data_IF_871527363191
#
_entry.id   IF_871527363191
#
_cell.length_a   1.000
_cell.length_b   1.000
_cell.length_c   1.000
_cell.angle_alpha   90.00
_cell.angle_beta   90.00
_cell.angle_gamma   90.00
#
_symmetry.space_group_name_H-M   'P 1'
#
loop_
_entity.id
_entity.type
_entity.pdbx_description
1 polymer ?
#
# COMPACT_ATOMS: atom_id res chain seq x y z
N UNK A 1 21.36 -19.45 19.35
CA UNK A 1 21.18 -18.19 19.48
C UNK A 1 22.18 -17.11 18.71
N UNK A 2 23.27 -17.82 18.06
CA UNK A 2 24.31 -17.21 17.49
C UNK A 2 24.45 -16.99 15.99
N UNK A 3 23.17 -16.59 15.49
CA UNK A 3 22.71 -16.23 14.25
C UNK A 3 22.11 -15.33 14.71
N UNK A 4 20.94 -14.67 15.27
CA UNK A 4 20.06 -13.67 16.09
C UNK A 4 21.10 -13.16 16.82
N UNK A 5 22.56 -12.73 16.82
CA UNK A 5 23.16 -12.01 17.31
C UNK A 5 24.01 -11.57 16.09
N UNK A 6 24.61 -12.56 15.19
CA UNK A 6 24.93 -12.04 13.72
C UNK A 6 23.77 -11.13 13.08
N UNK A 7 22.95 -11.28 13.18
CA UNK A 7 21.65 -10.27 12.51
C UNK A 7 21.48 -9.47 12.78
N UNK A 8 21.71 -9.06 14.27
CA UNK A 8 21.28 -7.74 15.34
C UNK A 8 23.41 -6.81 14.85
N UNK A 9 23.38 -7.82 14.79
CA UNK A 9 24.95 -7.07 14.67
C UNK A 9 25.37 -6.65 12.96
N UNK A 10 24.82 -7.14 12.04
CA UNK A 10 24.41 -6.78 10.72
C UNK A 10 23.79 -5.27 10.27
N UNK A 11 22.42 -5.29 11.03
CA UNK A 11 21.28 -4.54 11.27
C UNK A 11 22.23 -3.22 12.18
N UNK A 12 23.45 -3.37 12.69
CA UNK A 12 24.01 -1.97 13.01
C UNK A 12 25.17 -1.91 12.03
N UNK A 13 25.28 -2.16 11.09
CA UNK A 13 25.84 -1.51 10.28
C UNK A 13 24.78 -1.04 8.90
N UNK A 14 24.00 -0.49 9.13
CA UNK A 14 23.16 0.37 8.10
C UNK A 14 23.47 1.72 7.99
N UNK A 15 23.56 2.42 7.12
CA UNK A 15 24.04 3.56 6.36
C UNK A 15 24.00 4.97 7.84
N UNK A 16 22.94 5.02 8.29
CA UNK A 16 22.78 6.13 9.62
C UNK A 16 23.96 5.73 10.54
N UNK A 17 23.73 4.45 10.79
CA UNK A 17 24.66 3.69 11.69
C UNK A 17 26.15 3.97 11.71
N UNK A 18 26.49 3.40 10.14
CA UNK A 18 27.70 3.72 9.64
C UNK A 18 28.32 5.67 9.95
N UNK A 19 27.43 6.56 9.49
CA UNK A 19 27.89 7.61 9.82
C UNK A 19 27.98 8.34 10.95
N UNK A 20 27.09 7.68 12.23
CA UNK A 20 27.61 7.88 13.49
C UNK A 20 28.50 7.25 14.16
N UNK A 21 29.07 5.84 13.90
CA UNK A 21 30.26 5.69 14.20
C UNK A 21 31.46 6.10 13.55
N UNK A 22 31.59 6.71 12.18
CA UNK A 22 32.27 7.19 11.40
C UNK A 22 32.47 8.84 12.14
N UNK A 23 31.89 9.05 12.95
CA UNK A 23 31.78 10.45 13.68
C UNK A 23 32.50 10.45 15.10
N UNK A 24 31.84 9.44 15.60
CA UNK A 24 32.58 8.86 16.89
C UNK A 24 33.81 8.44 16.89
N UNK A 25 34.24 7.92 15.85
CA UNK A 25 35.77 7.27 15.60
C UNK A 25 36.70 8.30 15.32
N UNK A 26 36.18 9.75 14.26
CA UNK A 26 36.84 10.62 14.07
C UNK A 26 36.80 11.57 15.13
N UNK A 27 36.23 12.27 16.05
CA UNK A 27 36.10 12.97 17.35
C UNK A 27 36.76 12.11 18.01
N UNK A 28 37.22 11.10 18.49
CA UNK A 28 38.52 10.40 18.90
C UNK A 28 39.66 10.54 18.39
N UNK A 29 39.62 10.58 17.01
CA UNK A 29 40.78 10.74 16.37
C UNK A 29 41.12 11.92 16.43
N UNK A 30 40.52 13.22 16.58
CA UNK A 30 40.55 14.59 16.47
C UNK A 30 41.40 14.47 17.80
N UNK A 31 40.58 14.10 18.65
CA UNK A 31 41.12 14.09 20.30
C UNK A 31 42.78 13.89 20.54
N UNK A 32 42.91 12.28 19.82
CA UNK A 32 44.29 12.04 19.66
C UNK A 32 45.04 12.83 19.28
N UNK A 33 44.92 13.35 17.98
CA UNK A 33 45.48 14.84 17.35
C UNK A 33 45.96 15.94 18.07
N UNK A 34 45.00 16.05 19.07
CA UNK A 34 45.23 17.16 19.83
C UNK A 34 46.25 17.39 20.89
N UNK A 35 46.73 16.27 21.37
CA UNK A 35 47.62 15.85 22.29
C UNK A 35 46.68 15.68 23.77
N UNK A 36 45.76 15.40 23.87
CA UNK A 36 45.04 15.41 24.88
C UNK A 36 45.36 14.40 25.73
N UNK A 37 45.87 14.06 27.35
CA UNK A 37 46.73 12.81 28.32
C UNK A 37 45.73 12.29 27.92
N UNK A 38 46.27 11.17 27.18
CA UNK A 38 45.38 9.39 26.64
C UNK A 38 45.39 8.29 28.02
N UNK A 39 44.60 8.17 28.70
CA UNK A 39 44.55 7.30 29.61
C UNK A 39 43.13 6.17 28.50
N UNK A 40 44.03 4.87 28.04
CA UNK A 40 43.61 4.45 27.28
C UNK A 40 41.78 3.32 27.99
N UNK A 41 41.66 3.44 28.74
CA UNK A 41 40.97 2.63 29.74
C UNK A 41 39.65 3.85 29.84
N UNK A 42 40.10 5.29 30.16
CA UNK A 42 39.13 6.11 30.12
C UNK A 42 38.46 6.26 28.67
N UNK A 43 39.62 6.36 27.51
CA UNK A 43 39.08 6.34 26.51
C UNK A 43 38.09 5.06 25.91
N UNK A 44 38.29 3.46 26.09
CA UNK A 44 37.45 2.71 25.58
C UNK A 44 36.14 3.14 26.90
N UNK A 45 36.31 3.47 27.87
CA UNK A 45 34.87 3.17 28.92
C UNK A 45 34.20 4.27 27.99
N UNK A 46 34.71 5.80 27.71
CA UNK A 46 33.64 7.20 26.91
C UNK A 46 33.54 5.93 25.92
N UNK A 47 34.14 5.61 25.12
CA UNK A 47 34.03 4.75 23.28
C UNK A 47 32.38 3.94 23.61
N UNK A 48 32.23 3.06 24.97
CA UNK A 48 31.30 2.54 25.19
C UNK A 48 29.91 3.04 25.35
N UNK A 49 30.24 4.19 26.22
CA UNK A 49 29.02 5.20 26.60
C UNK A 49 28.63 5.84 25.69
N UNK A 50 29.26 6.54 24.45
CA UNK A 50 29.15 7.02 23.33
C UNK A 50 28.43 6.01 22.28
N UNK A 51 28.88 4.86 22.04
CA UNK A 51 28.13 4.04 21.37
C UNK A 51 26.73 3.79 21.87
N UNK A 52 26.62 3.20 23.50
CA UNK A 52 25.14 3.12 24.06
C UNK A 52 24.20 4.33 24.34
N UNK A 53 24.73 5.12 24.34
CA UNK A 53 23.85 6.67 23.94
C UNK A 53 23.55 6.62 22.73
N UNK A 54 24.28 6.62 21.79
CA UNK A 54 23.91 7.08 20.34
C UNK A 54 23.21 5.71 19.63
N UNK A 55 23.13 4.77 20.18
CA UNK A 55 21.93 3.45 20.10
C UNK A 55 20.70 3.88 20.59
N UNK A 56 20.87 4.66 22.39
CA UNK A 56 19.76 5.15 22.57
C UNK A 56 18.97 6.10 21.77
N UNK A 57 19.94 6.93 21.40
CA UNK A 57 19.25 8.09 21.02
C UNK A 57 18.39 8.18 20.26
N UNK A 58 19.45 7.34 18.99
CA UNK A 58 18.72 6.74 17.51
C UNK A 58 17.82 6.34 17.46
N UNK A 59 17.15 4.80 18.52
CA UNK A 59 16.60 4.26 19.00
C UNK A 59 15.08 5.13 19.10
N UNK A 60 14.87 6.23 20.24
CA UNK A 60 14.19 6.99 20.04
C UNK A 60 13.59 7.94 19.39
N UNK A 61 14.63 8.77 18.91
CA UNK A 61 14.53 9.39 17.49
C UNK A 61 13.59 8.36 16.57
N UNK A 62 13.86 7.34 15.82
CA UNK A 62 13.59 6.74 15.37
C UNK A 62 12.32 6.20 15.59
N UNK A 63 11.62 6.32 17.05
CA UNK A 63 10.44 5.92 17.65
C UNK A 63 9.64 7.36 17.55
N UNK A 64 10.40 8.32 17.76
CA UNK A 64 9.65 9.97 17.64
C UNK A 64 9.25 10.09 15.95
N UNK A 65 10.06 9.71 15.40
CA UNK A 65 9.78 10.47 14.01
C UNK A 65 8.71 9.17 13.06
N UNK A 66 8.55 8.22 13.78
CA UNK A 66 7.66 7.60 13.08
C UNK A 66 6.08 7.89 13.03
N UNK A 67 5.85 8.72 14.05
CA UNK A 67 4.63 9.37 14.23
C UNK A 67 4.19 10.54 12.75
N UNK A 68 5.30 10.84 12.34
CA UNK A 68 5.21 11.70 11.50
C UNK A 68 5.09 11.12 9.86
N UNK A 69 5.44 9.83 10.04
CA UNK A 69 5.24 9.06 8.67
C UNK A 69 4.02 8.52 8.00
N UNK A 70 3.37 8.40 8.90
CA UNK A 70 1.88 8.06 9.11
C UNK A 70 0.95 9.11 9.86
N UNK A 71 -0.28 9.62 9.44
CA UNK A 71 -0.99 10.09 10.73
C UNK A 71 -1.82 8.98 11.22
N UNK A 72 -1.13 8.52 12.65
CA UNK A 72 -1.40 7.51 13.26
C UNK A 72 -1.91 8.05 14.58
N UNK A 73 -2.45 8.00 15.52
CA UNK A 73 -3.20 8.65 16.70
C UNK A 73 -3.24 7.45 17.98
N UNK A 74 -2.86 6.12 17.49
CA UNK A 74 -2.64 5.01 18.61
C UNK A 74 -1.46 4.82 19.50
N UNK A 75 -0.91 4.65 20.42
CA UNK A 75 0.00 4.49 20.74
C UNK A 75 0.56 2.75 20.25
N UNK A 76 -0.48 2.22 20.13
CA UNK A 76 -0.33 0.45 19.60
C UNK A 76 0.09 0.62 17.97
N UNK A 77 -0.51 1.48 17.82
CA UNK A 77 -0.03 1.81 16.24
C UNK A 77 1.75 2.03 15.72
N UNK A 78 1.64 3.37 16.84
CA UNK A 78 3.13 3.49 17.00
C UNK A 78 4.14 2.21 17.14
N UNK A 79 3.79 1.68 17.97
CA UNK A 79 4.47 0.21 18.15
C UNK A 79 5.00 -0.40 16.78
N UNK A 80 3.80 -0.75 16.20
CA UNK A 80 3.63 -1.70 15.07
C UNK A 80 4.42 -1.14 13.42
N UNK A 81 4.43 0.91 13.32
CA UNK A 81 5.14 1.16 12.55
C UNK A 81 7.00 1.13 13.01
N UNK A 82 7.09 1.47 14.25
CA UNK A 82 8.15 0.93 14.43
C UNK A 82 8.71 -0.08 14.30
N UNK A 83 8.34 -0.91 15.00
CA UNK A 83 8.96 -2.90 14.17
C UNK A 83 8.75 -2.96 12.85
N UNK A 84 7.93 -2.05 11.35
CA UNK A 84 8.01 -1.98 10.21
C UNK A 84 9.25 -1.55 9.85
N UNK A 85 9.82 -0.19 10.21
CA UNK A 85 11.01 0.97 9.96
C UNK A 85 11.86 -0.03 9.86
N UNK A 86 12.10 -0.54 11.56
CA UNK A 86 13.07 -1.36 11.58
C UNK A 86 13.39 -2.46 10.52
N UNK A 87 12.36 -3.10 10.30
CA UNK A 87 12.63 -4.37 9.51
C UNK A 87 12.74 -3.86 7.82
N UNK A 88 12.66 -3.00 7.45
CA UNK A 88 12.35 -1.74 6.60
C UNK A 88 14.14 -2.84 5.27
N UNK A 89 15.05 -2.50 6.07
CA UNK A 89 16.25 -2.88 5.59
C UNK A 89 16.41 -4.82 5.85
N UNK A 90 15.70 -5.17 6.40
CA UNK A 90 15.86 -6.86 6.62
C UNK A 90 15.30 -7.73 4.85
N UNK A 91 14.98 -7.08 3.61
CA UNK A 91 14.12 -7.50 2.90
C UNK A 91 12.86 -8.16 3.09
N UNK A 92 12.68 -8.62 4.51
CA UNK A 92 11.62 -9.36 4.83
C UNK A 92 10.21 -8.54 5.46
N UNK A 93 10.49 -7.48 5.01
CA UNK A 93 9.41 -6.12 4.98
C UNK A 93 7.98 -6.72 4.15
N UNK A 94 6.68 -6.74 4.51
CA UNK A 94 5.57 -6.63 3.83
C UNK A 94 5.07 -5.33 3.04
N UNK A 95 4.05 -5.34 2.26
CA UNK A 95 3.89 -4.43 1.24
C UNK A 95 4.10 -3.32 1.47
N UNK A 96 3.92 -2.11 1.09
CA UNK A 96 3.96 -0.73 1.46
C UNK A 96 2.76 0.19 0.22
N UNK A 97 1.18 0.27 0.32
CA UNK A 97 0.93 -0.03 -0.49
C UNK A 97 -0.38 1.33 -0.26
N UNK A 98 -1.09 2.03 -1.25
CA UNK A 98 -1.47 3.24 -1.03
C UNK A 98 -2.58 2.93 -2.16
N UNK A 99 -4.05 3.18 -1.49
CA UNK A 99 -5.19 2.97 -2.09
C UNK A 99 -5.88 4.05 -2.43
N UNK A 100 -5.94 4.88 -3.69
CA UNK A 100 -6.41 5.78 -3.93
C UNK A 100 -7.84 5.89 -5.04
N UNK A 101 -8.62 6.43 -4.68
CA UNK A 101 -10.03 6.00 -5.28
C UNK A 101 -10.37 4.46 -6.08
N UNK A 102 -10.31 3.62 -5.42
CA UNK A 102 -10.32 2.45 -5.28
C UNK A 102 -9.56 1.72 -6.43
N UNK A 103 -8.23 2.29 -6.74
CA UNK A 103 -7.23 2.12 -7.30
C UNK A 103 -6.00 1.56 -6.39
N UNK A 104 -5.42 0.38 -6.62
CA UNK A 104 -4.03 -0.02 -5.87
C UNK A 104 -3.37 0.76 -6.77
N UNK A 105 -2.42 1.84 -6.17
CA UNK A 105 -0.98 2.60 -6.80
C UNK A 105 0.47 1.85 -6.26
N UNK A 106 0.47 0.98 -7.13
CA UNK A 106 1.57 -0.09 -7.32
C UNK A 106 2.95 0.50 -7.41
N UNK A 107 4.05 0.44 -6.45
CA UNK A 107 5.43 0.79 -6.72
C UNK A 107 5.85 -0.37 -6.81
N UNK A 108 6.73 -0.49 -8.26
CA UNK A 108 7.57 -1.91 -8.34
C UNK A 108 7.63 -2.63 -7.51
N UNK A 109 7.76 -3.75 -7.29
CA UNK A 109 8.37 -4.78 -6.28
C UNK A 109 7.51 -5.02 -5.04
N UNK A 110 6.36 -3.81 -4.95
CA UNK A 110 5.96 -3.79 -3.39
C UNK A 110 4.84 -4.81 -3.29
N UNK A 111 4.10 -5.19 -4.46
CA UNK A 111 2.80 -5.88 -4.14
C UNK A 111 3.18 -7.46 -4.42
N UNK A 112 4.07 -7.45 -4.75
CA UNK A 112 4.51 -8.93 -4.54
C UNK A 112 5.24 -9.47 -3.24
N UNK A 113 5.70 -8.27 -2.29
CA UNK A 113 6.14 -8.36 -0.92
C UNK A 113 4.89 -9.17 -0.01
N UNK A 114 5.25 -10.13 0.68
CA UNK A 114 4.33 -10.63 1.56
C UNK A 114 4.85 -10.97 2.52
N UNK A 115 4.09 -10.24 3.65
CA UNK A 115 4.89 -9.56 5.32
C UNK A 115 4.25 -8.87 5.84
N UNK A 116 4.81 -8.37 6.87
CA UNK A 116 4.40 -7.19 7.68
C UNK A 116 4.51 -5.75 6.71
N UNK A 117 3.54 -5.32 6.49
CA UNK A 117 3.30 -3.66 5.70
C UNK A 117 2.68 -3.12 6.49
N UNK A 118 1.53 -1.96 5.29
CA UNK A 118 1.30 -0.89 5.92
C UNK A 118 0.40 -0.38 4.05
N UNK A 119 -1.06 -0.35 4.66
CA UNK A 119 -1.82 0.20 3.64
C UNK A 119 -2.41 1.50 3.82
N UNK A 120 -2.33 2.17 2.99
CA UNK A 120 -2.76 3.41 3.08
C UNK A 120 -4.09 3.77 1.99
N UNK A 121 -5.04 3.82 2.98
CA UNK A 121 -6.41 4.21 2.18
C UNK A 121 -6.63 5.22 1.67
N UNK A 122 -7.66 5.73 0.76
CA UNK A 122 -8.26 7.02 0.89
C UNK A 122 -9.52 7.20 1.74
N UNK A 123 -10.18 8.30 1.81
CA UNK A 123 -11.43 8.03 2.68
C UNK A 123 -12.39 7.71 1.79
N UNK A 124 -12.21 7.12 0.74
CA UNK A 124 -13.36 6.32 -0.31
C UNK A 124 -13.33 5.16 -1.17
N UNK A 125 -12.04 4.77 -0.29
CA UNK A 125 -11.36 3.50 -1.05
C UNK A 125 -11.31 2.14 0.16
N UNK A 126 -11.65 0.84 -0.55
CA UNK A 126 -11.55 -0.24 0.51
C UNK A 126 -11.13 -1.39 -0.43
N UNK A 127 -10.20 -2.26 0.40
CA UNK A 127 -9.58 -3.76 -0.15
C UNK A 127 -10.21 -5.13 0.28
N UNK A 128 -10.35 -6.10 -0.16
CA UNK A 128 -10.39 -6.85 0.43
C UNK A 128 -8.68 -7.79 0.49
N UNK A 129 -8.54 -8.02 1.98
CA UNK A 129 -7.09 -8.28 2.09
C UNK A 129 -7.88 -10.53 1.93
N UNK A 130 -7.19 -11.13 1.87
CA UNK A 130 -6.66 -12.67 1.69
C UNK A 130 -5.49 -13.50 2.33
N UNK A 131 -5.63 -14.87 2.87
CA UNK A 131 -4.11 -15.65 2.65
C UNK A 131 -4.02 -16.38 1.60
N UNK A 132 -3.37 -17.24 1.23
CA UNK A 132 -3.71 -18.53 0.56
C UNK A 132 -4.21 -19.17 0.95
N UNK A 133 -5.19 -19.25 2.20
CA UNK A 133 -5.93 -20.13 2.55
C UNK A 133 -7.28 -19.92 3.26
N UNK A 134 -7.50 -18.52 3.23
CA UNK A 134 -8.69 -18.20 3.51
C UNK A 134 -8.66 -16.35 3.53
N UNK A 135 -10.16 -15.57 2.92
CA UNK A 135 -10.22 -14.45 3.09
C UNK A 135 -10.30 -13.81 4.56
N UNK A 136 -9.45 -12.59 4.85
CA UNK A 136 -9.64 -12.34 5.98
C UNK A 136 -10.70 -11.55 6.25
N UNK A 137 -11.06 -10.40 5.48
CA UNK A 137 -11.85 -9.53 5.49
C UNK A 137 -11.47 -8.30 4.53
N UNK A 138 -12.77 -7.14 4.55
CA UNK A 138 -12.70 -5.90 4.04
C UNK A 138 -11.97 -5.14 5.10
N UNK A 139 -11.12 -4.35 4.10
CA UNK A 139 -10.79 -2.99 4.75
C UNK A 139 -11.07 -1.77 4.00
N UNK A 140 -11.39 -1.10 4.91
CA UNK A 140 -12.14 0.39 4.98
C UNK A 140 -11.25 1.50 4.70
N UNK A 141 -11.38 2.34 4.69
CA UNK A 141 -10.79 4.21 4.81
C UNK A 141 -9.48 3.90 5.57
N UNK A 142 -8.28 4.56 5.72
CA UNK A 142 -7.48 4.90 6.80
C UNK A 142 -6.40 3.83 6.46
N UNK A 143 -5.09 3.83 7.63
CA UNK A 143 -4.52 2.87 8.17
C UNK A 143 -4.41 1.57 8.18
N UNK A 144 -4.01 0.66 7.22
CA UNK A 144 -4.24 -1.43 8.00
C UNK A 144 -2.95 -1.68 7.78
N UNK A 145 -2.70 -2.26 8.99
CA UNK A 145 -1.27 -2.79 8.89
C UNK A 145 -1.51 -4.60 8.55
N UNK A 146 -0.81 -5.11 7.72
CA UNK A 146 -1.13 -6.55 7.35
C UNK A 146 -0.17 -7.51 8.34
N UNK A 147 -0.44 -8.22 7.99
CA UNK A 147 0.06 -9.40 9.28
C UNK A 147 0.68 -10.18 8.20
N UNK A 148 1.65 -11.36 8.14
CA UNK A 148 2.26 -12.44 7.79
C UNK A 148 1.64 -12.83 6.68
N UNK A 149 1.89 -13.09 5.47
CA UNK A 149 1.13 -13.73 4.13
C UNK A 149 -0.67 -13.26 3.69
N UNK A 150 -0.18 -12.12 4.90
CA UNK A 150 -1.99 -11.34 3.99
C UNK A 150 -1.37 -10.33 2.84
N UNK A 151 -2.52 -10.92 1.54
CA UNK A 151 -2.73 -9.41 0.83
C UNK A 151 -3.72 -9.68 0.10
N UNK A 152 -3.67 -8.15 -0.72
CA UNK A 152 -4.82 -7.56 -1.47
C UNK A 152 -5.58 -8.55 -2.53
N UNK A 153 -6.46 -8.82 -2.82
CA UNK A 153 -7.21 -9.90 -3.81
C UNK A 153 -7.15 -9.91 -5.48
N UNK A 154 -6.32 -9.87 -6.12
CA UNK A 154 -6.28 -10.43 -7.56
C UNK A 154 -7.56 -10.59 -8.12
N UNK A 155 -7.65 -9.84 -9.32
CA UNK A 155 -8.58 -10.02 -10.39
C UNK A 155 -7.25 -9.88 -11.96
N UNK A 156 -7.57 -10.77 -12.89
CA UNK A 156 -7.56 -10.82 -14.54
C UNK A 156 -8.27 -9.39 -14.65
N UNK A 157 -7.42 -8.66 -15.26
CA UNK A 157 -7.77 -6.60 -15.71
C UNK A 157 -8.19 -7.93 -17.16
N UNK A 158 -9.77 -7.24 -17.93
CA UNK A 158 -10.23 -7.72 -19.09
C UNK A 158 -9.22 -6.68 -20.22
N UNK A 159 -9.02 -6.07 -19.98
CA UNK A 159 -8.02 -5.18 -20.89
C UNK A 159 -6.96 -5.19 -21.32
N UNK A 160 -6.32 -5.52 -19.76
CA UNK A 160 -4.41 -5.88 -20.04
C UNK A 160 -4.39 -7.32 -20.06
N UNK A 161 -4.92 -8.11 -19.75
CA UNK A 161 -5.18 -9.25 -19.42
C UNK A 161 -4.04 -9.86 -18.40
N UNK A 162 -3.92 -8.90 -17.39
CA UNK A 162 -2.81 -9.50 -16.51
C UNK A 162 -3.69 -9.16 -15.11
N UNK A 163 -2.86 -9.82 -14.27
CA UNK A 163 -3.54 -10.27 -12.84
C UNK A 163 -3.26 -8.72 -11.75
N UNK A 164 -4.02 -7.68 -12.09
CA UNK A 164 -4.13 -6.44 -11.07
C UNK A 164 -4.79 -6.53 -9.93
N UNK A 165 -4.43 -6.21 -8.58
CA UNK A 165 -4.92 -5.96 -7.42
C UNK A 165 -6.22 -4.98 -7.38
N UNK A 166 -7.24 -5.69 -6.73
CA UNK A 166 -8.53 -4.95 -6.72
C UNK A 166 -8.80 -4.35 -5.55
N UNK A 167 -8.93 -2.93 -5.95
CA UNK A 167 -9.57 -1.76 -4.77
C UNK A 167 -11.10 -1.45 -5.25
N UNK A 168 -11.68 -0.86 -4.58
CA UNK A 168 -12.64 -0.65 -4.22
C UNK A 168 -13.20 0.61 -4.23
N UNK A 169 -13.86 1.40 -4.93
CA UNK A 169 -14.22 2.93 -4.83
C UNK A 169 -15.49 2.83 -4.15
N UNK A 170 -15.66 3.56 -3.17
CA UNK A 170 -16.66 3.81 -1.83
C UNK A 170 -17.81 4.97 -2.23
N UNK A 171 -16.90 5.78 -3.33
CA UNK A 171 -18.13 7.03 -3.69
C UNK A 171 -19.54 6.13 -4.65
N UNK A 172 -20.20 7.12 -4.67
CA UNK A 172 -21.71 6.93 -5.50
C UNK A 172 -21.00 6.89 -6.61
N UNK A 173 -21.63 5.18 -7.51
CA UNK A 173 -20.86 5.45 -9.01
C UNK A 173 -22.55 5.80 -9.93
N UNK A 174 -22.22 5.84 -10.80
CA UNK A 174 -23.29 5.72 -11.97
C UNK A 174 -23.03 4.90 -13.21
N UNK A 175 -23.78 4.02 -13.30
CA UNK A 175 -23.68 3.07 -14.66
C UNK A 175 -25.12 2.87 -15.61
N UNK A 176 -24.62 3.50 -16.98
CA UNK A 176 -26.16 3.32 -17.94
C UNK A 176 -25.87 2.02 -18.73
N UNK A 177 -26.99 1.36 -18.71
CA UNK A 177 -27.50 0.62 -19.61
C UNK A 177 -28.34 0.58 -20.73
N UNK A 178 -27.80 0.19 -21.78
CA UNK A 178 -28.60 0.38 -23.11
C UNK A 178 -28.42 1.65 -23.94
N UNK A 179 -29.23 1.30 -24.85
CA UNK A 179 -29.46 2.25 -25.88
C UNK A 179 -30.10 4.29 -25.25
N UNK A 180 -29.50 4.74 -25.20
CA UNK A 180 -29.68 6.15 -24.67
C UNK A 180 -30.81 6.80 -25.67
N UNK A 181 -32.34 7.30 -24.71
CA UNK A 181 -33.19 7.91 -25.64
C UNK A 181 -32.80 8.74 -26.67
N UNK A 182 -31.61 9.22 -26.69
CA UNK A 182 -31.87 10.43 -27.55
C UNK A 182 -30.38 10.06 -28.67
N UNK A 183 -30.02 8.63 -28.45
CA UNK A 183 -29.14 8.16 -29.35
C UNK A 183 -29.45 8.32 -30.94
N UNK A 184 -28.63 9.32 -32.00
CA UNK A 184 -28.84 9.39 -32.91
C UNK A 184 -28.53 8.25 -33.85
N UNK A 185 -29.39 8.01 -34.94
CA UNK A 185 -28.77 7.29 -35.91
C UNK A 185 -27.57 6.92 -36.51
N UNK A 186 -26.69 6.45 -36.58
CA UNK A 186 -25.45 6.39 -37.45
C UNK A 186 -25.51 6.73 -39.30
N UNK A 187 -25.09 7.75 -39.41
CA UNK A 187 -25.33 8.30 -41.09
C UNK A 187 -24.28 7.14 -41.43
N UNK A 188 -25.22 6.47 -42.51
CA UNK A 188 -24.91 5.25 -43.79
C UNK A 188 -23.56 6.04 -44.85
N UNK A 189 -23.79 6.97 -44.80
CA UNK A 189 -22.59 7.54 -45.75
C UNK A 189 -21.19 8.07 -44.96
N UNK A 190 -21.20 7.54 -43.57
CA UNK A 190 -20.03 8.22 -42.73
C UNK A 190 -18.65 7.00 -42.76
N UNK A 191 -17.37 7.20 -42.95
CA UNK A 191 -16.45 6.29 -42.76
C UNK A 191 -16.39 5.40 -41.49
N UNK A 192 -17.25 5.88 -40.53
CA UNK A 192 -17.49 5.17 -39.13
C UNK A 192 -18.80 4.01 -39.26
N UNK A 193 -19.99 3.86 -39.95
CA UNK A 193 -20.47 3.62 -39.83
C UNK A 193 -21.07 2.15 -38.88
N UNK A 194 -19.86 1.54 -39.72
CA UNK A 194 -19.90 0.00 -38.84
C UNK A 194 -19.52 -0.09 -37.44
N UNK A 195 -18.64 0.94 -37.27
CA UNK A 195 -18.16 0.98 -35.59
C UNK A 195 -19.51 1.03 -34.55
N UNK A 196 -20.29 2.09 -35.63
CA UNK A 196 -21.37 2.83 -34.92
C UNK A 196 -22.36 2.09 -34.42
N UNK A 197 -22.20 1.25 -35.87
CA UNK A 197 -23.64 0.17 -35.46
C UNK A 197 -23.21 -0.92 -34.97
N UNK A 198 -21.86 -1.64 -34.91
CA UNK A 198 -21.96 -2.64 -33.36
C UNK A 198 -21.83 -1.94 -32.34
N UNK A 199 -21.44 -0.86 -31.82
CA UNK A 199 -21.59 -0.36 -30.80
C UNK A 199 -23.02 -0.05 -30.03
N UNK A 200 -24.07 0.58 -31.30
CA UNK A 200 -25.52 0.19 -31.17
C UNK A 200 -25.91 -1.02 -30.86
N UNK A 201 -25.97 -1.75 -31.60
CA UNK A 201 -26.37 -3.01 -31.37
C UNK A 201 -25.97 -3.53 -29.73
N UNK A 202 -24.39 -3.66 -29.32
CA UNK A 202 -23.75 -4.01 -28.26
C UNK A 202 -24.61 -3.40 -27.20
N UNK A 203 -24.83 -1.79 -27.38
CA UNK A 203 -25.79 -1.20 -25.81
C UNK A 203 -26.90 -1.89 -25.67
N UNK A 204 -27.73 -1.93 -27.49
CA UNK A 204 -28.89 -2.77 -27.45
C UNK A 204 -28.88 -4.08 -26.44
N UNK A 205 -27.75 -4.57 -26.68
CA UNK A 205 -27.80 -6.52 -26.17
C UNK A 205 -27.98 -6.53 -24.87
N UNK A 206 -27.77 -4.83 -24.38
CA UNK A 206 -27.35 -5.06 -22.57
C UNK A 206 -28.64 -5.17 -21.86
N UNK A 207 -29.63 -4.79 -22.39
CA UNK A 207 -30.72 -4.37 -21.43
C UNK A 207 -31.96 -5.15 -22.76
N UNK A 208 -31.78 -6.07 -23.89
CA UNK A 208 -33.04 -6.40 -24.62
C UNK A 208 -33.85 -7.94 -23.90
N UNK A 209 -34.79 -7.46 -24.09
CA UNK A 209 -35.50 -8.46 -23.50
C UNK A 209 -36.60 -8.78 -24.56
N UNK A 210 -37.03 -10.52 -25.24
CA UNK A 210 -38.35 -10.31 -26.07
C UNK A 210 -39.46 -10.76 -24.85
N UNK A 211 -40.72 -10.19 -25.44
CA UNK A 211 -42.01 -10.42 -24.70
C UNK A 211 -42.24 -10.96 -24.92
N UNK A 212 -43.30 -12.01 -24.10
CA UNK A 212 -44.25 -12.94 -24.29
C UNK A 212 -45.04 -13.29 -25.60
N UNK A 213 -45.12 -12.14 -26.10
CA UNK A 213 -46.27 -11.65 -27.23
C UNK A 213 -45.26 -11.72 -28.58
N UNK A 214 -44.35 -11.52 -28.47
CA UNK A 214 -43.01 -11.74 -29.39
C UNK A 214 -42.56 -10.29 -29.75
N UNK A 215 -42.67 -9.34 -28.85
CA UNK A 215 -41.73 -7.54 -29.19
C UNK A 215 -40.32 -7.94 -28.29
N UNK A 216 -39.51 -7.49 -29.49
CA UNK A 216 -38.31 -6.90 -28.92
C UNK A 216 -38.43 -5.56 -28.16
N UNK A 217 -37.88 -5.58 -27.08
CA UNK A 217 -38.11 -4.54 -25.92
C UNK A 217 -36.62 -3.92 -25.71
N UNK A 218 -35.84 -2.78 -25.39
CA UNK A 218 -34.93 -2.46 -25.28
C UNK A 218 -35.07 -1.30 -24.24
N UNK A 219 -34.60 -1.34 -22.69
CA UNK A 219 -34.87 0.00 -21.78
C UNK A 219 -33.33 0.38 -21.63
N UNK A 220 -33.43 1.87 -21.63
CA UNK A 220 -32.59 2.37 -21.20
C UNK A 220 -32.41 2.37 -19.67
N UNK A 221 -31.32 2.21 -18.92
CA UNK A 221 -31.40 2.04 -17.17
C UNK A 221 -30.25 2.65 -17.03
N UNK A 222 -30.23 3.84 -15.91
CA UNK A 222 -29.22 4.20 -15.30
C UNK A 222 -29.80 3.50 -14.03
N UNK A 223 -28.15 2.81 -13.05
CA UNK A 223 -27.83 2.74 -11.87
C UNK A 223 -26.97 3.83 -10.94
N UNK A 224 -27.86 4.13 -9.84
CA UNK A 224 -27.19 4.85 -8.87
C UNK A 224 -26.98 3.90 -8.02
N UNK A 225 -25.23 3.67 -7.46
CA UNK A 225 -24.98 3.19 -6.51
C UNK A 225 -24.21 3.56 -5.53
N UNK A 226 -24.06 2.73 -3.94
CA UNK A 226 -22.78 2.95 -2.99
C UNK A 226 -22.74 1.91 -2.33
N UNK A 227 -21.51 1.44 -1.89
CA UNK A 227 -21.08 0.59 -1.13
C UNK A 227 -20.95 1.42 -0.17
N UNK A 228 -22.14 1.15 1.03
CA UNK A 228 -22.11 1.12 2.45
C UNK A 228 -21.54 0.12 3.32
N UNK A 229 -21.09 0.24 4.11
CA UNK A 229 -20.00 -0.72 5.58
C UNK A 229 -21.66 -0.56 6.38
N UNK A 230 -21.92 -2.23 6.26
CA UNK A 230 -22.95 -2.94 7.77
C UNK A 230 -22.38 -1.95 9.22
N UNK A 231 -23.54 -1.18 9.74
CA UNK A 231 -22.95 -0.61 11.08
C UNK A 231 -22.71 -1.60 12.49
N UNK A 232 -23.53 -2.77 12.19
CA UNK A 232 -23.82 -3.62 13.21
C UNK A 232 -21.81 -4.60 12.99
N UNK A 233 -21.19 -4.08 13.77
CA UNK A 233 -19.92 -4.84 14.42
C UNK A 233 -19.32 -3.86 15.50
#
# INVERSE_FOLDING_TARGET
MLKKAFSKFKLMFSIPYRVLLGIVIVWHIVQWALGIEFNYRITIATLIVDITVTILLFNWLTYFFAQFVLPIHKPQERKEIYTRIKDFKSGKRGPILFIKNGQVVEHENEINKKGLGVLVLDTASAVVLRTDANIVGAVGPGIRFTKKNEYIIKSVNPKTNKLESIGVDLRTQWRFLGLPPDYKLPNPNSSGYQRALLEMEKLRGQTAGLTRDGFDVYAYISIRFRIKRDEKK
#
